data_IF_382235623874
#
_entry.id   IF_382235623874
#
_cell.length_a   1.000
_cell.length_b   1.000
_cell.length_c   1.000
_cell.angle_alpha   90.00
_cell.angle_beta   90.00
_cell.angle_gamma   90.00
#
_symmetry.space_group_name_H-M   'P 1'
#
loop_
_entity.id
_entity.type
_entity.pdbx_description
1 polymer ?
#
# COMPACT_ATOMS: atom_id res chain seq x y z
N UNK A 1 -7.61 -13.53 -16.15
CA UNK A 1 -8.17 -13.97 -17.61
C UNK A 1 -8.87 -15.03 -17.49
N UNK A 2 -9.57 -15.41 -18.40
CA UNK A 2 -10.56 -16.39 -19.07
C UNK A 2 -10.15 -17.70 -20.38
N UNK A 3 -9.91 -18.35 -20.14
CA UNK A 3 -9.33 -19.44 -21.41
C UNK A 3 -10.55 -19.22 -22.31
N UNK A 4 -10.93 -19.50 -23.45
CA UNK A 4 -11.73 -19.32 -24.16
C UNK A 4 -11.90 -21.09 -24.45
N UNK A 5 -12.87 -21.17 -24.58
CA UNK A 5 -13.50 -22.71 -24.92
C UNK A 5 -13.04 -23.75 -26.10
N UNK A 6 -12.78 -23.31 -27.08
CA UNK A 6 -12.35 -23.55 -28.36
C UNK A 6 -11.02 -23.45 -28.76
N UNK A 7 -10.26 -22.28 -28.61
CA UNK A 7 -8.81 -21.55 -29.11
C UNK A 7 -8.36 -21.76 -27.79
N UNK A 8 -8.43 -22.18 -26.49
CA UNK A 8 -7.73 -22.07 -25.37
C UNK A 8 -6.90 -20.96 -25.27
N UNK A 9 -7.15 -19.59 -25.84
CA UNK A 9 -6.44 -18.70 -25.78
C UNK A 9 -7.03 -18.08 -24.48
N UNK A 10 -6.01 -17.17 -23.74
CA UNK A 10 -6.12 -16.18 -22.57
C UNK A 10 -6.54 -14.84 -22.89
N UNK A 11 -8.34 -14.65 -22.81
CA UNK A 11 -8.31 -13.13 -23.07
C UNK A 11 -8.62 -12.15 -21.91
N UNK A 12 -8.94 -11.13 -21.62
CA UNK A 12 -9.36 -10.55 -20.76
C UNK A 12 -10.67 -10.23 -20.88
N UNK A 13 -11.20 -10.33 -19.29
CA UNK A 13 -12.68 -10.41 -19.88
C UNK A 13 -12.50 -8.88 -19.29
N UNK A 14 -14.33 -8.21 -20.33
CA UNK A 14 -14.52 -6.83 -20.35
C UNK A 14 -15.29 -6.41 -18.82
N UNK A 15 -14.71 -5.04 -18.68
CA UNK A 15 -15.30 -4.56 -17.07
C UNK A 15 -16.67 -4.84 -16.99
N UNK A 16 -16.82 -5.66 -15.98
CA UNK A 16 -18.55 -5.06 -15.68
C UNK A 16 -18.53 -3.80 -15.24
N UNK A 17 -20.28 -3.24 -15.33
CA UNK A 17 -20.48 -2.03 -15.26
C UNK A 17 -20.53 -1.68 -13.79
N UNK A 18 -20.33 -2.28 -12.77
CA UNK A 18 -20.28 -2.46 -10.98
C UNK A 18 -19.42 -3.94 -10.94
N UNK A 19 -18.56 -3.41 -10.27
CA UNK A 19 -18.14 -4.29 -9.13
C UNK A 19 -18.48 -4.67 -7.92
N UNK A 20 -18.02 -5.66 -7.55
CA UNK A 20 -18.50 -5.98 -5.65
C UNK A 20 -17.11 -4.88 -5.42
N UNK A 21 -17.49 -4.47 -4.13
CA UNK A 21 -16.05 -3.83 -3.16
C UNK A 21 -15.39 -5.15 -2.62
N UNK A 22 -14.51 -5.47 -3.05
CA UNK A 22 -13.67 -6.51 -2.31
C UNK A 22 -11.95 -6.28 -1.99
N UNK A 23 -11.56 -6.69 -0.89
CA UNK A 23 -10.43 -6.47 -0.20
C UNK A 23 -10.06 -5.60 1.10
N UNK A 24 -9.13 -5.63 1.42
CA UNK A 24 -8.79 -4.57 2.65
C UNK A 24 -8.75 -2.87 2.19
N UNK A 25 -9.85 -2.21 2.91
CA UNK A 25 -10.34 -0.82 2.73
C UNK A 25 -8.54 -0.24 2.84
N UNK A 26 -7.87 -0.74 3.48
CA UNK A 26 -6.65 0.01 3.66
C UNK A 26 -5.43 0.12 2.42
N UNK A 27 -5.61 -1.03 1.88
CA UNK A 27 -4.50 -1.01 0.74
C UNK A 27 -4.99 -1.28 -0.83
N UNK A 28 -6.64 -1.35 -0.89
CA UNK A 28 -7.40 -1.63 -1.82
C UNK A 28 -7.28 -0.02 -2.95
N UNK A 29 -7.29 -0.10 -3.96
CA UNK A 29 -6.59 0.89 -5.04
C UNK A 29 -8.23 1.89 -5.21
N UNK A 30 -7.99 3.04 -5.80
CA UNK A 30 -9.10 3.92 -5.80
C UNK A 30 -10.05 3.57 -6.50
N UNK A 31 -10.12 2.46 -7.32
CA UNK A 31 -10.70 1.97 -8.36
C UNK A 31 -11.73 0.77 -7.74
N UNK A 32 -11.28 0.46 -6.69
CA UNK A 32 -11.99 -0.65 -5.93
C UNK A 32 -13.34 0.29 -5.10
N UNK A 33 -12.39 1.31 -4.84
CA UNK A 33 -13.52 2.51 -3.92
C UNK A 33 -14.61 3.07 -4.55
N UNK A 34 -13.97 2.78 -6.11
CA UNK A 34 -15.32 3.98 -6.97
C UNK A 34 -15.93 2.52 -7.84
N UNK A 35 -15.89 0.99 -7.24
CA UNK A 35 -16.71 -0.15 -7.65
C UNK A 35 -16.20 -0.24 -9.23
N UNK A 36 -15.61 0.22 -9.73
CA UNK A 36 -14.78 -0.59 -10.73
C UNK A 36 -13.81 -1.48 -11.18
N UNK A 37 -14.32 -2.82 -12.35
CA UNK A 37 -13.78 -4.00 -12.18
C UNK A 37 -11.84 -3.95 -12.09
N UNK A 38 -11.65 -4.79 -11.13
CA UNK A 38 -10.67 -5.08 -10.65
C UNK A 38 -9.06 -5.85 -11.51
N UNK A 39 -8.32 -4.99 -12.02
CA UNK A 39 -7.35 -5.52 -12.83
C UNK A 39 -6.08 -5.52 -12.41
N UNK A 40 -4.98 -6.13 -12.89
CA UNK A 40 -3.65 -5.90 -12.70
C UNK A 40 -2.57 -4.52 -11.72
N UNK A 41 -3.63 -3.50 -12.60
CA UNK A 41 -3.33 -2.24 -12.04
C UNK A 41 -3.42 -2.28 -10.13
N UNK A 42 -4.90 -3.08 -9.78
CA UNK A 42 -5.21 -2.56 -8.98
C UNK A 42 -4.37 -3.69 -7.76
N UNK A 43 -3.49 -4.48 -8.36
CA UNK A 43 -2.75 -5.45 -7.08
C UNK A 43 -1.10 -4.54 -7.02
N UNK A 44 -1.19 -3.92 -8.21
CA UNK A 44 0.31 -3.01 -8.05
C UNK A 44 -0.13 -1.65 -7.42
N UNK A 45 -1.13 -1.36 -7.18
CA UNK A 45 -1.59 0.00 -6.00
C UNK A 45 -1.73 -0.42 -4.82
N UNK A 46 -2.15 -2.03 -4.49
CA UNK A 46 -1.99 -2.62 -2.65
C UNK A 46 -0.59 -2.84 -3.06
N UNK A 47 0.42 -3.41 -3.46
CA UNK A 47 1.37 -3.98 -3.64
C UNK A 47 2.45 -1.91 -3.07
N UNK A 48 2.49 -1.37 -4.00
CA UNK A 48 3.10 0.60 -3.34
C UNK A 48 2.43 0.79 -2.21
N UNK A 49 1.38 0.62 -1.82
CA UNK A 49 0.81 0.87 -0.28
C UNK A 49 1.44 0.18 0.62
N UNK A 50 1.79 -1.21 0.25
CA UNK A 50 2.00 -1.88 1.67
C UNK A 50 3.70 -1.19 1.84
N UNK A 51 4.97 -1.34 0.37
CA UNK A 51 5.55 -0.29 0.49
C UNK A 51 5.99 0.28 1.27
N UNK A 52 4.95 1.56 0.72
CA UNK A 52 5.20 2.77 1.52
C UNK A 52 4.99 2.12 3.25
N UNK A 53 4.15 1.85 3.20
CA UNK A 53 3.62 1.07 4.98
C UNK A 53 5.15 0.31 5.52
N UNK A 54 5.26 -0.39 4.73
CA UNK A 54 6.70 -1.01 5.16
C UNK A 54 8.12 0.11 5.61
N UNK A 55 8.13 1.37 4.31
CA UNK A 55 9.46 2.27 4.85
C UNK A 55 8.97 3.14 5.50
N UNK A 56 7.77 3.60 5.51
CA UNK A 56 7.48 4.79 6.57
C UNK A 56 6.33 4.57 8.02
N UNK A 57 6.26 2.92 8.34
CA UNK A 57 5.29 2.79 9.51
C UNK A 57 4.26 2.81 8.72
N UNK A 58 3.59 3.79 8.39
CA UNK A 58 2.26 4.79 8.31
C UNK A 58 1.57 4.56 7.15
N UNK A 59 0.66 4.55 6.37
CA UNK A 59 -0.41 5.05 5.53
C UNK A 59 -0.62 6.44 5.73
N UNK A 60 -1.26 7.63 4.71
CA UNK A 60 -1.02 8.75 5.23
C UNK A 60 -2.47 8.79 5.64
N UNK A 61 -3.23 7.64 5.39
CA UNK A 61 -4.80 8.06 5.25
C UNK A 61 -5.52 7.46 6.87
N UNK A 62 -4.10 6.68 7.15
CA UNK A 62 -4.70 6.79 8.90
C UNK A 62 -4.90 7.70 9.89
N UNK A 63 -4.10 9.00 9.42
CA UNK A 63 -4.77 10.49 9.59
C UNK A 63 -5.46 10.45 9.29
N UNK A 64 -6.45 11.44 9.88
CA UNK A 64 -7.67 12.46 9.52
C UNK A 64 -7.09 14.12 8.52
N UNK A 65 -6.21 14.15 8.67
CA UNK A 65 -5.45 15.38 8.24
C UNK A 65 -5.01 15.08 6.58
N UNK A 66 -4.80 13.61 6.01
CA UNK A 66 -4.66 13.48 4.81
C UNK A 66 -5.17 14.17 3.78
N UNK A 67 -4.52 15.43 3.21
CA UNK A 67 -4.89 15.70 1.76
C UNK A 67 -5.33 15.03 0.36
N UNK A 68 -4.20 14.51 0.08
CA UNK A 68 -3.72 13.37 -0.84
C UNK A 68 -2.02 14.19 -1.20
N UNK A 69 -1.18 14.55 -1.02
CA UNK A 69 0.24 15.52 -1.55
C UNK A 69 1.04 14.77 -1.25
N UNK A 70 1.13 13.50 -0.09
CA UNK A 70 2.64 13.19 0.49
C UNK A 70 2.50 11.68 0.49
N UNK A 71 1.87 10.71 -0.34
CA UNK A 71 1.95 9.58 -0.26
C UNK A 71 3.77 8.87 -0.42
N UNK A 72 4.38 9.57 -0.89
CA UNK A 72 5.81 8.83 -1.60
C UNK A 72 6.99 9.88 -1.12
N UNK A 73 6.39 10.89 0.11
CA UNK A 73 7.18 11.79 0.80
C UNK A 73 8.34 11.51 1.54
N UNK A 74 8.54 10.40 1.62
CA UNK A 74 9.82 9.61 2.81
C UNK A 74 9.70 8.53 2.05
N UNK A 75 9.96 8.06 0.60
CA UNK A 75 10.66 6.80 -0.13
C UNK A 75 11.16 6.67 -0.61
N UNK A 76 12.31 6.70 -1.02
CA UNK A 76 13.34 6.62 -2.08
C UNK A 76 12.57 7.21 -3.73
N UNK A 77 13.38 8.52 -4.09
CA UNK A 77 12.87 9.26 -4.97
C UNK A 77 12.55 8.13 -6.06
N UNK A 78 13.22 6.78 -6.46
CA UNK A 78 13.17 5.87 -7.84
C UNK A 78 11.86 5.77 -7.21
N UNK A 79 10.85 5.32 -6.32
CA UNK A 79 9.21 5.13 -6.01
C UNK A 79 8.43 5.68 -7.15
N UNK A 80 8.90 7.16 -6.84
CA UNK A 80 8.18 8.06 -7.86
C UNK A 80 7.75 7.54 -9.54
N UNK A 81 9.16 6.94 -9.68
CA UNK A 81 8.84 6.28 -11.42
C UNK A 81 7.68 5.16 -11.16
N UNK A 82 7.97 4.45 -10.48
CA UNK A 82 6.89 2.98 -10.00
C UNK A 82 5.68 3.83 -9.83
N UNK A 83 5.37 4.65 -9.55
CA UNK A 83 3.65 5.23 -8.87
C UNK A 83 3.38 6.04 -10.48
N UNK A 84 4.26 6.77 -11.23
CA UNK A 84 3.92 7.13 -12.07
C UNK A 84 3.37 6.31 -13.34
N UNK A 85 4.24 4.84 -13.42
CA UNK A 85 3.98 3.61 -14.32
C UNK A 85 2.28 3.12 -13.66
N UNK A 86 2.24 2.74 -12.78
CA UNK A 86 1.34 2.96 -12.13
C UNK A 86 -0.26 3.54 -12.09
N UNK A 87 -0.08 4.46 -11.96
CA UNK A 87 -1.02 5.54 -12.09
C UNK A 87 -1.81 5.70 -13.68
N UNK A 88 -1.05 5.39 -14.36
CA UNK A 88 -1.34 5.34 -15.81
C UNK A 88 -1.78 4.21 -16.58
N UNK A 89 -1.98 3.01 -15.58
CA UNK A 89 -2.47 1.46 -16.51
C UNK A 89 -4.03 1.96 -16.59
N UNK A 90 -4.99 1.53 -17.51
CA UNK A 90 -5.97 1.35 -17.51
C UNK A 90 -6.30 -0.57 -17.45
N UNK A 91 -7.68 -0.68 -17.20
CA UNK A 91 -7.85 -2.00 -16.63
C UNK A 91 -7.73 -3.18 -17.79
N UNK A 92 -7.34 -2.90 -18.83
CA UNK A 92 -6.61 -3.73 -19.69
C UNK A 92 -5.33 -4.03 -19.79
N UNK A 93 -4.84 -2.72 -19.68
CA UNK A 93 -3.16 -2.42 -19.88
C UNK A 93 -1.87 -3.59 -19.50
N UNK A 94 -1.43 -4.48 -19.69
CA UNK A 94 -0.19 -5.11 -19.18
C UNK A 94 0.82 -4.34 -18.68
N UNK A 95 1.48 -4.10 -16.94
CA UNK A 95 2.06 -3.70 -16.74
C UNK A 95 3.64 -3.84 -16.74
N UNK A 96 4.19 -3.25 -16.91
CA UNK A 96 5.62 -2.94 -17.33
C UNK A 96 6.33 -3.52 -15.93
N UNK A 97 6.59 -4.73 -15.92
CA UNK A 97 7.02 -5.52 -14.13
C UNK A 97 8.62 -5.43 -14.15
N UNK A 98 8.87 -5.57 -15.55
CA UNK A 98 10.57 -5.00 -16.21
C UNK A 98 10.95 -3.38 -15.46
N UNK A 99 9.93 -2.89 -15.27
CA UNK A 99 10.36 -0.95 -14.89
C UNK A 99 10.09 -1.76 -13.81
N UNK A 100 9.47 -2.26 -12.99
CA UNK A 100 9.15 -2.05 -11.43
C UNK A 100 10.65 -2.71 -11.30
N UNK A 101 10.81 -4.17 -11.38
CA UNK A 101 12.01 -4.92 -10.83
C UNK A 101 13.10 -4.49 -10.91
N UNK A 102 13.67 -3.95 -12.19
CA UNK A 102 14.89 -2.97 -12.04
C UNK A 102 14.72 -1.25 -11.12
N UNK A 103 13.88 -1.25 -11.43
CA UNK A 103 13.52 0.06 -10.09
C UNK A 103 14.07 -0.40 -8.89
N UNK A 104 13.67 -1.14 -8.36
CA UNK A 104 13.65 -2.06 -6.99
C UNK A 104 15.04 -2.23 -6.29
N UNK A 105 15.60 -3.08 -7.68
CA UNK A 105 16.95 -3.82 -7.74
C UNK A 105 17.76 -2.37 -7.98
N UNK A 106 17.67 -1.32 -8.46
CA UNK A 106 18.40 0.04 -8.74
C UNK A 106 18.55 0.76 -7.08
N UNK A 107 17.49 0.83 -6.01
CA UNK A 107 17.50 0.68 -5.11
C UNK A 107 18.76 -0.08 -3.94
N UNK A 108 18.30 -1.18 -4.24
CA UNK A 108 19.22 -2.60 -3.55
C UNK A 108 20.47 -1.71 -3.96
N UNK A 109 20.78 -1.76 -4.80
CA UNK A 109 22.33 -1.64 -5.50
C UNK A 109 22.97 -0.02 -4.77
N UNK A 110 22.09 0.91 -4.85
CA UNK A 110 22.54 2.12 -4.27
C UNK A 110 22.75 2.07 -2.88
N UNK A 111 22.04 1.46 -2.04
CA UNK A 111 21.83 1.46 -0.57
C UNK A 111 22.69 0.31 -0.29
N UNK A 112 23.37 -0.43 -1.08
CA UNK A 112 24.30 -2.31 -0.81
C UNK A 112 23.30 -2.65 -0.28
N UNK A 113 22.53 -3.08 -0.06
CA UNK A 113 21.60 -4.29 0.14
C UNK A 113 21.89 -5.77 -0.70
N UNK A 114 22.08 -6.35 0.13
CA UNK A 114 22.15 -7.65 -0.56
C UNK A 114 21.47 -8.70 -0.04
N UNK A 115 21.06 -9.32 -1.34
CA UNK A 115 19.94 -10.62 -1.06
C UNK A 115 19.92 -11.40 0.39
N UNK A 116 21.41 -11.29 0.71
CA UNK A 116 22.12 -12.80 1.49
C UNK A 116 22.09 -11.92 3.24
N UNK A 117 21.61 -10.59 2.99
CA UNK A 117 21.33 -9.89 4.23
C UNK A 117 20.16 -10.66 4.98
N UNK A 118 19.89 -10.65 6.18
CA UNK A 118 19.12 -11.33 6.90
C UNK A 118 17.76 -10.17 7.02
N UNK A 119 16.62 -10.48 7.08
CA UNK A 119 15.68 -10.06 7.54
C UNK A 119 15.27 -9.15 9.15
N UNK A 120 14.64 -8.64 9.10
CA UNK A 120 14.51 -7.72 10.49
C UNK A 120 14.19 -8.69 11.43
N UNK A 121 13.47 -10.08 11.11
CA UNK A 121 13.45 -10.62 12.02
C UNK A 121 13.84 -11.87 12.74
N UNK A 122 15.00 -12.20 11.41
CA UNK A 122 16.20 -13.20 11.57
C UNK A 122 17.19 -12.81 12.11
N UNK A 123 17.91 -13.97 12.65
CA UNK A 123 19.11 -13.39 13.85
C UNK A 123 20.28 -12.75 12.95
N UNK A 124 20.47 -11.57 13.48
CA UNK A 124 21.32 -11.02 12.75
C UNK A 124 20.82 -9.50 12.22
N UNK A 125 19.50 -9.71 12.11
CA UNK A 125 18.89 -8.80 11.87
C UNK A 125 18.40 -7.57 12.75
N UNK A 126 17.68 -6.84 12.31
CA UNK A 126 17.51 -5.15 12.71
C UNK A 126 16.86 -5.69 13.96
N UNK A 127 15.93 -6.50 13.96
CA UNK A 127 15.06 -7.19 15.36
C UNK A 127 15.02 -8.21 15.90
N UNK A 128 16.44 -8.63 15.58
CA UNK A 128 17.62 -9.93 16.47
C UNK A 128 17.10 -9.60 18.11
N UNK A 129 16.27 -10.35 18.51
CA UNK A 129 16.16 -10.19 19.88
C UNK A 129 14.89 -9.35 20.64
N UNK A 130 14.03 -8.75 19.77
CA UNK A 130 12.70 -8.64 20.17
C UNK A 130 11.63 -9.60 20.73
N UNK A 131 11.36 -9.71 21.68
CA UNK A 131 10.73 -10.62 22.06
C UNK A 131 9.01 -11.15 21.30
N UNK A 132 9.29 -12.07 20.20
CA UNK A 132 8.06 -12.49 19.20
C UNK A 132 7.23 -13.27 20.58
N UNK A 133 6.91 -12.57 21.37
CA UNK A 133 5.15 -12.68 22.37
C UNK A 133 4.24 -12.90 21.13
N UNK A 134 3.88 -14.07 20.84
CA UNK A 134 2.82 -14.18 20.09
C UNK A 134 1.01 -13.16 20.76
N UNK A 135 1.35 -11.90 21.70
CA UNK A 135 0.45 -11.45 21.55
C UNK A 135 0.18 -9.74 20.78
N UNK A 136 -1.09 -9.97 20.30
CA UNK A 136 -0.77 -8.64 19.32
C UNK A 136 -0.06 -7.56 20.11
N UNK A 137 -0.04 -6.43 19.32
CA UNK A 137 0.39 -5.08 20.15
C UNK A 137 -0.41 -4.99 20.96
N UNK A 138 -0.78 -4.47 22.27
CA UNK A 138 -1.86 -3.81 22.96
C UNK A 138 -1.65 -2.34 22.29
N UNK A 139 -2.67 -1.65 22.15
CA UNK A 139 -2.91 -0.32 21.61
C UNK A 139 -2.65 0.35 22.69
N UNK A 140 -0.99 1.07 22.71
CA UNK A 140 -0.30 2.36 23.52
C UNK A 140 -1.49 3.36 22.75
N UNK A 141 -2.39 3.54 23.60
CA UNK A 141 -2.92 4.67 23.83
C UNK A 141 -2.47 5.97 24.36
N UNK A 142 -1.38 6.19 23.75
CA UNK A 142 -0.68 7.73 23.59
C UNK A 142 -1.84 8.64 24.69
N UNK A 143 -1.65 8.60 25.95
CA UNK A 143 -2.63 9.71 26.75
C UNK A 143 -2.11 11.08 26.39
N UNK A 144 -2.01 11.82 26.25
CA UNK A 144 -1.55 13.46 25.20
C UNK A 144 -2.37 13.44 26.96
N UNK A 145 -0.94 14.24 27.64
CA UNK A 145 -1.20 14.75 29.04
C UNK A 145 -1.99 16.28 28.59
N UNK A 146 -3.26 16.13 28.99
CA UNK A 146 -3.93 17.64 28.81
C UNK A 146 -3.70 18.37 30.17
N UNK A 147 -2.81 19.23 29.75
CA UNK A 147 -2.95 20.42 30.51
C UNK A 147 -3.79 21.38 29.72
N UNK A 148 -4.60 21.75 31.58
CA UNK A 148 -5.78 22.52 31.43
C UNK A 148 -5.46 23.97 30.68
N UNK A 149 -6.38 24.41 29.29
CA UNK A 149 -7.11 25.77 29.59
C UNK A 149 -7.90 25.76 29.08
N UNK A 150 -9.04 26.20 29.54
CA UNK A 150 -10.47 26.45 29.17
C UNK A 150 -10.73 27.04 27.62
N UNK A 151 -11.87 26.75 27.35
CA UNK A 151 -13.27 27.20 26.66
C UNK A 151 -13.66 26.70 25.19
N UNK A 152 -15.05 26.49 25.03
CA UNK A 152 -16.02 26.54 23.98
C UNK A 152 -16.02 25.17 23.35
N UNK A 153 -17.79 24.60 24.51
CA UNK A 153 -19.04 24.09 23.51
C UNK A 153 -18.87 23.62 22.38
N UNK A 154 -19.40 22.35 22.34
CA UNK A 154 -20.74 21.72 21.70
C UNK A 154 -20.72 21.33 20.14
N UNK A 155 -20.47 20.23 19.51
CA UNK A 155 -21.74 19.73 18.53
C UNK A 155 -21.56 18.31 19.28
N UNK A 156 -23.33 18.09 18.77
CA UNK A 156 -23.92 16.47 19.13
C UNK A 156 -24.13 16.23 17.91
N UNK A 157 -24.20 15.03 17.68
CA UNK A 157 -24.69 14.09 16.68
C UNK A 157 -25.63 12.86 17.41
N UNK A 158 -26.34 13.17 16.81
CA UNK A 158 -27.75 11.93 16.78
C UNK A 158 -27.38 10.69 15.99
N UNK A 159 -27.96 9.52 16.40
CA UNK A 159 -28.62 8.89 15.71
C UNK A 159 -30.03 8.02 16.56
#
# INVERSE_FOLDING_TARGET
MRKEADTGELYHRPPRKRAPYLGTDRYCSIHVHKREEQGRRDDLWSFLYMMVEFIVGQLPWRSSSYRGEYLLKDCPIEFYKIYDHIRRLQYMDKPNYELIKKTMKQICERRHYSTDDPFDWEKGGSNDGYPTNNEPPVDEKHEHIVGNDSTASLISYKH
#
